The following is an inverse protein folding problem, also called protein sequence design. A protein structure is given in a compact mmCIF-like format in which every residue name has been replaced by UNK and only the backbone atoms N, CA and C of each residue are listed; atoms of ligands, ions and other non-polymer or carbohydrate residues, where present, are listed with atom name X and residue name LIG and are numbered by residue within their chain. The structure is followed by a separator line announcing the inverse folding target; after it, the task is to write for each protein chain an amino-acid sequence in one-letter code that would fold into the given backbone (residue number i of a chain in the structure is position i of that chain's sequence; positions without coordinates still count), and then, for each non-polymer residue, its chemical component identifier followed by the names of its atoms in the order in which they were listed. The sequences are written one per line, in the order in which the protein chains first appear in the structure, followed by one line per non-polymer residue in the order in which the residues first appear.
data_IF_845160988240
#
_entry.id   IF_845160988240
#
_cell.length_a   1.000
_cell.length_b   1.000
_cell.length_c   1.000
_cell.angle_alpha   90.00
_cell.angle_beta   90.00
_cell.angle_gamma   90.00
#
_symmetry.space_group_name_H-M   'P 1'
#
loop_
_entity.id
_entity.type
_entity.pdbx_description
1 polymer ?
#
# COMPACT_ATOMS: atom_id res chain seq x y z
N UNK A 1 3.57 3.62 -10.31
CA UNK A 1 4.58 2.79 -9.74
C UNK A 1 3.75 1.50 -9.62
N UNK A 2 4.32 0.54 -10.58
CA UNK A 2 3.63 -1.22 -10.08
C UNK A 2 4.41 -2.09 -9.30
N UNK A 3 4.51 -2.80 -8.47
CA UNK A 3 4.69 -3.93 -8.44
C UNK A 3 3.70 -4.86 -8.88
N UNK A 4 4.11 -6.11 -8.76
CA UNK A 4 2.76 -7.31 -8.86
C UNK A 4 3.62 -8.47 -8.38
N UNK A 5 2.94 -8.97 -7.78
CA UNK A 5 2.81 -10.22 -7.04
C UNK A 5 2.05 -10.97 -7.18
N UNK A 6 1.82 -12.52 -6.69
CA UNK A 6 1.10 -13.78 -7.46
C UNK A 6 1.20 -14.34 -5.92
N UNK A 7 -0.10 -15.17 -6.01
CA UNK A 7 -0.63 -16.00 -5.40
C UNK A 7 -2.01 -16.22 -4.40
N UNK A 8 -2.42 -17.26 -4.44
CA UNK A 8 -3.31 -18.17 -3.13
C UNK A 8 -4.54 -18.65 -3.49
N UNK A 9 -4.72 -19.94 -3.60
CA UNK A 9 -5.87 -20.87 -2.98
C UNK A 9 -5.34 -21.99 -2.90
N UNK A 10 -6.39 -23.02 -2.12
CA UNK A 10 -8.21 -22.54 -2.00
C UNK A 10 -8.42 -22.84 -0.43
N UNK A 11 -9.79 -22.71 0.27
CA UNK A 11 -10.21 -23.69 0.98
C UNK A 11 -10.01 -24.84 1.96
N UNK A 12 -9.63 -25.16 2.36
CA UNK A 12 -10.12 -26.24 3.49
C UNK A 12 -8.81 -26.02 4.81
N UNK A 13 -9.26 -26.54 5.67
CA UNK A 13 -8.09 -26.19 7.30
C UNK A 13 -6.91 -27.36 7.48
N UNK A 14 -5.82 -26.65 7.94
CA UNK A 14 -5.08 -27.46 8.69
C UNK A 14 -3.93 -27.59 7.59
N UNK A 15 -2.52 -27.52 7.87
CA UNK A 15 -0.94 -27.80 7.62
C UNK A 15 -0.35 -26.90 6.13
N UNK A 16 0.51 -26.03 6.91
CA UNK A 16 1.57 -26.14 6.46
C UNK A 16 2.06 -24.69 5.47
N UNK A 17 2.54 -23.70 5.81
CA UNK A 17 4.12 -23.58 6.09
C UNK A 17 5.09 -24.24 4.55
N UNK A 18 4.09 -24.09 3.61
CA UNK A 18 5.08 -24.42 1.98
C UNK A 18 5.10 -22.87 1.08
N UNK A 19 6.73 -22.29 1.35
CA UNK A 19 7.18 -21.01 0.81
C UNK A 19 7.47 -20.25 2.03
N UNK A 20 8.12 -19.35 2.78
CA UNK A 20 8.32 -18.46 3.23
C UNK A 20 8.30 -17.11 2.55
N UNK A 21 8.55 -17.14 1.60
CA UNK A 21 8.40 -16.24 0.45
C UNK A 21 7.46 -16.09 -0.76
N UNK A 22 6.78 -14.68 -0.69
CA UNK A 22 6.52 -14.51 -1.87
C UNK A 22 6.75 -13.80 -2.97
N UNK A 23 6.15 -13.74 -4.42
CA UNK A 23 7.17 -13.32 -5.20
C UNK A 23 7.68 -12.02 -5.54
N UNK A 24 6.94 -11.55 -4.32
CA UNK A 24 7.46 -10.04 -4.31
C UNK A 24 9.42 -9.94 -3.70
N UNK A 25 9.18 -11.47 -2.92
CA UNK A 25 10.65 -11.43 -2.06
C UNK A 25 11.79 -11.51 -3.79
N UNK A 26 11.34 -12.20 -4.73
CA UNK A 26 11.94 -12.55 -5.80
C UNK A 26 11.92 -11.46 -7.01
N UNK A 27 11.35 -10.92 -7.28
CA UNK A 27 11.06 -9.84 -8.57
C UNK A 27 11.08 -8.49 -8.06
N UNK A 28 11.80 -7.74 -8.56
CA UNK A 28 11.70 -6.26 -8.22
C UNK A 28 10.81 -6.04 -9.19
N UNK A 29 10.24 -4.79 -8.60
CA UNK A 29 9.43 -3.75 -9.75
C UNK A 29 10.33 -3.58 -10.69
N UNK A 30 9.21 -3.85 -12.01
CA UNK A 30 10.03 -3.43 -13.39
C UNK A 30 10.37 -2.36 -13.57
N UNK A 31 10.53 -1.16 -12.35
CA UNK A 31 10.33 0.07 -13.57
C UNK A 31 11.83 -0.06 -13.48
N UNK A 32 12.90 0.82 -13.62
CA UNK A 32 14.08 1.03 -13.07
C UNK A 32 14.15 2.92 -12.58
N UNK A 33 13.85 2.32 -11.07
CA UNK A 33 14.67 3.12 -10.02
C UNK A 33 15.41 4.04 -10.40
N UNK A 34 15.68 5.55 -10.88
CA UNK A 34 16.64 6.19 -11.30
C UNK A 34 17.69 6.30 -9.14
N UNK A 35 17.50 5.94 -8.39
CA UNK A 35 18.01 5.43 -7.14
C UNK A 35 18.24 4.25 -6.97
N UNK A 36 18.37 4.46 -5.40
CA UNK A 36 18.61 2.85 -4.53
C UNK A 36 17.24 2.18 -4.74
N UNK A 37 17.83 0.66 -4.41
CA UNK A 37 15.90 0.13 -4.08
C UNK A 37 16.88 -0.56 -3.35
N UNK A 38 15.52 -0.38 -2.47
CA UNK A 38 15.95 -1.25 -0.78
C UNK A 38 14.53 -1.46 -0.56
N UNK A 39 14.45 -3.04 0.16
CA UNK A 39 13.52 -4.16 0.74
C UNK A 39 13.52 -3.73 2.49
N UNK A 40 12.19 -2.78 2.39
CA UNK A 40 12.15 -2.24 3.82
C UNK A 40 11.12 -3.46 4.90
N UNK A 41 11.13 -3.71 6.14
CA UNK A 41 10.46 -4.45 6.65
C UNK A 41 11.10 -6.26 6.86
N UNK A 42 10.48 -6.88 7.00
CA UNK A 42 10.26 -8.08 7.08
C UNK A 42 10.59 -8.93 5.56
N UNK A 43 11.25 -10.36 5.46
CA UNK A 43 11.26 -11.41 4.03
C UNK A 43 9.73 -11.56 4.59
N UNK A 44 8.76 -11.89 3.31
CA UNK A 44 7.88 -12.33 2.87
C UNK A 44 6.92 -11.17 3.03
N UNK A 45 5.24 -11.22 3.68
CA UNK A 45 4.76 -10.28 2.55
C UNK A 45 4.69 -9.00 3.59
N UNK A 46 5.04 -8.75 4.23
CA UNK A 46 4.67 -7.36 5.20
C UNK A 46 5.83 -6.27 4.66
N UNK A 47 6.91 -6.97 4.08
CA UNK A 47 8.11 -5.94 3.35
C UNK A 47 7.92 -5.66 2.19
N UNK A 48 8.15 -4.19 1.48
CA UNK A 48 8.17 -3.69 0.09
C UNK A 48 9.36 -3.23 -0.12
N UNK A 49 9.70 -3.42 -1.42
CA UNK A 49 10.42 -2.21 -2.20
C UNK A 49 9.92 -1.20 -2.16
N UNK A 50 11.21 -0.27 -1.62
CA UNK A 50 11.15 1.14 -1.92
C UNK A 50 12.42 1.94 -2.75
N UNK A 51 11.84 2.53 -3.72
CA UNK A 51 12.69 3.36 -4.36
C UNK A 51 13.01 4.39 -3.87
N UNK A 52 14.60 4.93 -3.81
CA UNK A 52 15.00 5.77 -3.03
C UNK A 52 15.01 6.40 -1.65
N UNK A 53 15.17 5.35 -0.94
CA UNK A 53 15.53 5.58 0.64
C UNK A 53 16.12 6.37 1.10
N UNK A 54 17.08 6.42 0.36
CA UNK A 54 18.61 7.36 0.50
C UNK A 54 18.01 8.99 0.39
N UNK A 55 16.99 8.97 -0.42
CA UNK A 55 16.90 10.08 -0.57
C UNK A 55 15.24 10.76 -0.05
N UNK A 56 14.85 9.77 0.61
CA UNK A 56 13.59 10.01 1.62
C UNK A 56 14.27 10.26 2.92
N UNK A 57 15.09 9.71 3.55
CA UNK A 57 15.75 9.89 4.40
C UNK A 57 16.88 11.55 4.52
N UNK A 58 17.25 11.69 3.10
CA UNK A 58 18.06 13.05 3.20
C UNK A 58 17.01 13.95 2.91
N UNK A 59 15.64 13.55 3.12
CA UNK A 59 14.54 15.01 2.82
C UNK A 59 13.99 15.12 4.09
N UNK A 60 13.70 14.07 5.17
CA UNK A 60 12.86 13.73 5.87
C UNK A 60 13.20 12.84 6.84
N UNK A 61 14.41 13.21 7.88
CA UNK A 61 15.10 12.14 8.32
C UNK A 61 14.26 11.70 9.96
N UNK A 62 14.67 10.41 10.03
CA UNK A 62 13.94 9.72 11.42
C UNK A 62 14.31 10.23 12.15
N UNK A 63 14.04 9.50 14.16
CA UNK A 63 12.58 8.90 14.14
C UNK A 63 11.70 10.02 13.65
N UNK A 64 10.27 9.32 13.04
CA UNK A 64 9.22 9.81 13.42
C UNK A 64 8.86 10.39 14.86
N UNK A 65 8.40 11.74 15.14
CA UNK A 65 8.29 12.21 15.96
C UNK A 65 7.65 13.30 15.87
N UNK A 66 6.60 14.33 16.71
CA UNK A 66 6.13 15.79 16.51
C UNK A 66 7.34 17.02 17.04
N UNK A 67 8.03 16.13 17.42
CA UNK A 67 9.51 17.23 17.71
C UNK A 67 10.83 17.32 17.28
N UNK A 68 10.69 15.98 15.94
CA UNK A 68 11.64 16.17 14.77
C UNK A 68 10.90 17.60 13.26
N UNK A 69 12.09 18.18 13.68
CA UNK A 69 12.29 19.57 12.75
C UNK A 69 11.77 19.16 11.09
N UNK A 70 11.94 18.40 10.89
CA UNK A 70 11.84 17.77 9.24
C UNK A 70 10.59 17.49 8.81
N UNK A 71 10.47 17.69 7.62
CA UNK A 71 9.05 17.78 6.76
C UNK A 71 8.09 16.55 7.18
N UNK A 72 7.09 16.81 7.21
CA UNK A 72 6.54 14.97 8.00
C UNK A 72 6.38 14.57 6.33
N UNK A 73 6.33 12.89 6.28
CA UNK A 73 6.03 12.61 5.26
C UNK A 73 4.50 11.11 5.33
N UNK A 74 3.31 11.76 4.44
CA UNK A 74 2.11 11.28 5.00
C UNK A 74 2.66 9.66 4.26
N UNK A 75 2.35 8.68 4.86
CA UNK A 75 2.59 7.17 3.98
C UNK A 75 0.97 6.38 4.49
N UNK A 76 0.51 5.82 3.46
CA UNK A 76 -0.35 5.30 3.41
C UNK A 76 -0.65 3.42 3.36
N UNK A 77 -0.98 2.94 4.21
CA UNK A 77 -0.81 1.66 4.13
C UNK A 77 -2.10 0.78 4.25
N UNK A 78 -2.14 0.40 3.02
CA UNK A 78 -3.72 -0.66 3.05
C UNK A 78 -3.15 -2.12 2.92
N UNK A 79 -3.86 -2.96 3.36
CA UNK A 79 -3.90 -3.55 3.81
C UNK A 79 -2.48 -4.20 4.89
N UNK A 80 -2.41 -4.23 6.20
CA UNK A 80 -1.67 -4.22 7.12
C UNK A 80 -1.39 -5.78 7.32
N UNK A 81 -2.22 -6.46 7.44
CA UNK A 81 -2.37 -8.10 7.93
C UNK A 81 -1.58 -8.08 9.67
N UNK A 82 -1.24 -9.24 9.41
CA UNK A 82 -0.24 -9.01 10.89
C UNK A 82 1.21 -8.90 10.57
N UNK A 83 1.74 -8.37 9.68
CA UNK A 83 3.32 -8.02 9.67
C UNK A 83 3.43 -6.52 9.48
N UNK A 84 3.59 -5.41 10.13
CA UNK A 84 3.64 -3.92 10.42
C UNK A 84 4.92 -3.96 10.57
N UNK A 85 5.92 -4.73 10.26
CA UNK A 85 7.37 -4.63 10.01
C UNK A 85 7.97 -3.31 9.17
N UNK A 86 7.34 -3.08 7.73
CA UNK A 86 7.38 -2.02 7.04
C UNK A 86 7.52 -0.85 7.52
N UNK A 87 5.73 -0.38 8.22
CA UNK A 87 5.44 0.74 8.79
C UNK A 87 6.40 0.87 9.56
N UNK A 88 6.55 0.03 10.75
CA UNK A 88 7.85 0.15 11.89
C UNK A 88 9.55 1.03 11.64
N UNK A 89 9.84 0.07 10.17
CA UNK A 89 11.05 0.52 9.55
C UNK A 89 11.13 1.73 9.33
N UNK A 90 9.79 2.32 8.69
CA UNK A 90 9.75 3.76 7.94
C UNK A 90 9.52 4.95 9.13
N UNK A 91 8.86 4.37 10.39
CA UNK A 91 8.24 5.41 11.57
C UNK A 91 10.06 5.25 12.36
N UNK A 92 10.82 4.40 12.38
CA UNK A 92 12.32 4.86 12.83
C UNK A 92 13.33 5.26 11.95
N UNK A 93 13.17 5.55 10.29
CA UNK A 93 14.11 5.98 9.48
C UNK A 93 13.93 7.53 9.08
N UNK A 94 12.50 7.85 9.02
CA UNK A 94 12.19 8.58 8.26
C UNK A 94 10.74 9.74 9.87
N UNK A 95 11.10 11.18 9.35
CA UNK A 95 9.88 11.69 9.98
C UNK A 95 8.58 11.51 9.07
N UNK A 96 8.06 10.09 9.61
CA UNK A 96 6.59 9.50 8.48
C UNK A 96 5.37 9.59 9.48
N UNK A 97 4.33 10.33 8.97
CA UNK A 97 3.16 10.22 9.42
C UNK A 97 2.37 8.63 9.08
N UNK A 98 2.13 7.90 9.60
CA UNK A 98 1.57 6.43 8.80
C UNK A 98 0.18 5.77 9.20
N UNK A 99 -0.81 6.38 8.01
CA UNK A 99 -2.42 5.68 8.11
C UNK A 99 -2.20 4.40 7.42
N UNK A 100 -2.51 3.00 8.60
CA UNK A 100 -2.85 2.02 8.65
C UNK A 100 -4.31 1.33 8.25
N UNK A 101 -4.83 0.69 6.99
CA UNK A 101 -6.41 0.12 7.07
C UNK A 101 -6.36 -0.69 6.51
N UNK A 102 -7.08 -1.62 7.51
CA UNK A 102 -7.33 -3.27 7.12
C UNK A 102 -8.56 -3.80 7.48
N UNK A 103 -9.26 -4.33 7.42
CA UNK A 103 -10.88 -5.15 7.74
C UNK A 103 -10.94 -6.02 8.58
N UNK A 104 -9.96 -6.94 8.63
CA UNK A 104 -9.32 -8.33 9.24
C UNK A 104 -8.61 -8.57 10.48
N UNK A 105 -8.00 -7.22 11.01
CA UNK A 105 -7.31 -7.28 11.77
C UNK A 105 -7.64 -5.87 12.90
N UNK A 106 -7.49 -5.93 14.22
CA UNK A 106 -8.25 -5.04 15.09
C UNK A 106 -6.89 -3.98 15.59
N UNK A 107 -6.16 -3.93 14.45
CA UNK A 107 -4.81 -3.23 15.01
C UNK A 107 -3.59 -3.51 14.72
N UNK A 108 -2.06 -2.62 14.64
CA UNK A 108 -1.36 -2.97 14.43
C UNK A 108 -0.07 -4.22 14.47
N UNK A 109 0.53 -4.77 14.28
CA UNK A 109 1.39 -6.14 14.56
C UNK A 109 2.17 -5.58 15.57
N UNK A 110 3.04 -5.76 15.78
CA UNK A 110 3.82 -6.34 17.57
C UNK A 110 4.99 -5.13 17.11
N UNK A 111 5.07 -5.39 15.91
CA UNK A 111 6.48 -4.77 15.28
C UNK A 111 6.54 -2.77 15.26
N UNK A 112 5.19 -2.07 15.35
CA UNK A 112 4.42 -1.43 15.53
C UNK A 112 4.48 -0.65 17.13
N UNK A 113 5.25 0.47 17.49
CA UNK A 113 5.60 0.56 18.63
C UNK A 113 4.09 1.56 18.95
N UNK A 114 4.09 1.43 20.38
CA UNK A 114 2.97 2.05 21.02
C UNK A 114 3.56 3.91 21.15
N UNK A 115 2.32 4.71 20.94
CA UNK A 115 2.35 6.03 20.91
C UNK A 115 3.53 6.76 20.01
N UNK A 116 3.47 5.81 18.74
CA UNK A 116 3.97 6.30 17.53
C UNK A 116 3.08 7.53 16.44
N UNK A 117 3.79 7.83 15.59
CA UNK A 117 2.53 8.81 14.78
C UNK A 117 1.92 7.40 13.52
N UNK A 118 1.45 6.68 14.16
CA UNK A 118 0.72 5.35 13.53
C UNK A 118 -0.50 5.34 13.14
N UNK A 119 -1.20 5.80 12.58
CA UNK A 119 -3.05 5.86 12.85
C UNK A 119 -3.38 4.40 12.02
N UNK A 120 -4.27 3.22 12.98
CA UNK A 120 -4.88 2.38 12.25
C UNK A 120 -5.99 2.28 12.28
N UNK A 121 -6.60 2.21 11.11
CA UNK A 121 -8.04 1.86 11.01
C UNK A 121 -9.10 1.00 10.54
N UNK A 122 -10.03 0.21 11.27
CA UNK A 122 -10.55 -0.86 10.56
C UNK A 122 -11.30 -0.62 9.50
N UNK A 123 -11.20 -0.77 8.56
CA UNK A 123 -12.00 -0.07 7.00
C UNK A 123 -11.18 -1.24 5.92
N UNK A 124 -12.42 -1.65 5.18
CA UNK A 124 -11.87 -2.34 3.99
C UNK A 124 -11.60 -1.03 3.00
N UNK A 125 -10.82 -1.54 1.82
CA UNK A 125 -10.41 -0.04 0.76
C UNK A 125 -11.28 -0.64 -0.33
N UNK A 126 -12.25 0.03 -1.24
CA UNK A 126 -12.87 -0.12 -1.85
C UNK A 126 -13.03 1.10 -2.75
N UNK A 127 -14.09 0.97 -4.16
CA UNK A 127 -13.99 1.99 -5.38
C UNK A 127 -15.22 3.02 -4.50
N UNK A 128 -15.83 2.80 -3.88
CA UNK A 128 -16.74 4.05 -3.15
C UNK A 128 -16.80 4.22 -1.80
N UNK A 129 -16.75 4.73 -0.93
CA UNK A 129 -17.43 4.87 0.52
C UNK A 129 -18.53 4.43 1.11
N UNK A 130 -18.52 3.28 1.87
CA UNK A 130 -19.83 2.99 2.44
C UNK A 130 -19.64 2.90 4.11
N UNK A 131 -19.85 4.24 4.76
CA UNK A 131 -19.29 3.97 6.35
C UNK A 131 -20.60 3.08 6.82
N UNK A 132 -21.52 2.69 6.41
CA UNK A 132 -22.74 1.92 7.04
C UNK A 132 -22.47 0.52 7.61
N UNK A 133 -21.69 0.14 6.20
CA UNK A 133 -20.90 -1.56 6.17
C UNK A 133 -19.93 -1.56 7.87
N UNK A 134 -19.73 -2.73 8.41
CA UNK A 134 -19.38 -3.44 9.18
C UNK A 134 -18.34 -4.74 9.16
N UNK A 135 -17.13 -4.11 8.52
CA UNK A 135 -16.12 -3.01 8.83
C UNK A 135 -16.77 -2.00 7.37
N UNK A 136 -16.39 -0.75 7.50
CA UNK A 136 -16.79 0.29 6.63
C UNK A 136 -15.78 0.29 5.27
N UNK A 137 -16.35 0.13 4.25
CA UNK A 137 -15.68 0.33 3.28
C UNK A 137 -15.03 2.11 2.63
N UNK A 138 -13.92 2.62 2.41
CA UNK A 138 -14.00 3.79 2.11
C UNK A 138 -12.96 3.61 0.75
N UNK A 139 -13.28 4.95 -0.06
CA UNK A 139 -12.47 5.40 -0.97
C UNK A 139 -11.32 6.13 -0.81
N UNK A 140 -10.38 5.77 -1.31
CA UNK A 140 -8.31 6.26 -1.11
C UNK A 140 -9.24 8.29 -0.75
N UNK A 141 -9.84 8.50 -2.19
CA UNK A 141 -9.84 10.04 -1.91
C UNK A 141 -10.81 10.53 -0.97
N UNK A 142 -11.73 10.39 -0.31
CA UNK A 142 -12.20 10.36 0.90
C UNK A 142 -11.37 10.26 2.48
N UNK A 143 -10.75 9.10 2.11
CA UNK A 143 -9.21 8.82 3.26
C UNK A 143 -8.77 10.12 3.32
N UNK A 144 -8.35 10.33 2.19
CA UNK A 144 -7.26 11.71 1.94
C UNK A 144 -7.88 12.97 2.43
N UNK A 145 -9.33 13.34 2.08
CA UNK A 145 -9.94 14.43 2.14
C UNK A 145 -10.47 14.38 3.99
N UNK A 146 -10.64 13.21 4.86
CA UNK A 146 -11.04 13.32 5.95
C UNK A 146 -9.79 13.57 6.61
N UNK A 147 -8.43 13.02 6.29
CA UNK A 147 -7.53 13.15 6.76
C UNK A 147 -6.70 14.73 6.79
N UNK A 148 -7.45 15.28 5.96
CA UNK A 148 -6.86 17.05 5.27
C UNK A 148 -5.66 17.22 4.50
N UNK A 149 -5.30 15.43 3.75
CA UNK A 149 -3.67 14.85 3.29
C UNK A 149 -4.56 15.41 1.84
N UNK A 150 -3.53 16.57 1.03
CA UNK A 150 -3.56 16.53 -0.42
C UNK A 150 -2.57 15.87 -1.19
N UNK A 151 -1.27 15.07 -0.84
CA UNK A 151 -0.39 14.46 -0.89
C UNK A 151 -0.33 13.03 -0.25
N UNK A 152 0.32 12.14 -0.72
CA UNK A 152 0.73 10.81 -0.30
C UNK A 152 2.20 10.33 -0.57
N UNK A 153 2.90 10.53 0.38
CA UNK A 153 4.54 10.27 -0.09
C UNK A 153 4.98 8.68 -0.75
N UNK A 154 4.25 7.55 0.25
CA UNK A 154 4.27 6.37 -0.25
C UNK A 154 3.47 5.43 -0.03
N UNK A 155 2.47 5.06 -0.65
CA UNK A 155 0.61 4.52 -0.78
C UNK A 155 1.68 2.99 -0.68
N UNK A 156 1.54 2.09 0.00
CA UNK A 156 1.64 0.55 -0.11
C UNK A 156 -0.14 0.06 0.06
N UNK A 157 -0.20 -0.66 -1.31
CA UNK A 157 -1.75 -1.22 -1.59
C UNK A 157 -1.43 -2.65 -1.48
N UNK A 158 -2.29 -3.25 -0.45
CA UNK A 158 -1.82 -4.78 -0.39
C UNK A 158 -3.49 -5.45 0.04
N UNK A 159 -4.59 -5.35 -1.23
CA UNK A 159 -5.67 -5.13 -0.54
C UNK A 159 -6.85 -6.62 -0.88
N UNK A 160 -6.10 -7.88 -1.49
CA UNK A 160 -6.51 -8.83 -1.19
C UNK A 160 -7.74 -8.87 -2.46
N UNK A 161 -7.07 -8.46 -3.79
CA UNK A 161 -8.05 -8.33 -5.01
C UNK A 161 -8.96 -7.27 -5.15
N UNK A 162 -8.94 -6.47 -4.07
CA UNK A 162 -9.57 -5.17 -4.69
C UNK A 162 -8.63 -3.98 -5.14
N UNK A 163 -8.00 -4.32 -5.36
CA UNK A 163 -6.41 -2.96 -6.17
C UNK A 163 -7.05 -2.33 -7.04
N UNK A 164 -7.53 -3.23 -8.36
CA UNK A 164 -7.90 -2.50 -9.53
C UNK A 164 -9.40 -1.42 -9.46
N UNK A 165 -10.17 -1.94 -8.73
CA UNK A 165 -11.37 -1.27 -7.99
C UNK A 165 -11.02 -0.36 -7.40
N UNK A 166 -10.05 -0.21 -6.57
CA UNK A 166 -9.85 1.01 -5.78
C UNK A 166 -8.88 2.11 -6.76
N UNK A 167 -8.16 1.55 -7.07
CA UNK A 167 -7.28 2.59 -7.91
C UNK A 167 -7.82 2.81 -9.26
N UNK A 168 -8.73 2.28 -10.02
CA UNK A 168 -9.65 3.00 -10.95
C UNK A 168 -10.28 4.29 -10.52
N UNK A 169 -11.20 3.89 -9.49
CA UNK A 169 -12.06 4.31 -8.66
C UNK A 169 -11.17 6.20 -8.73
N UNK A 170 -9.94 5.77 -7.58
CA UNK A 170 -8.82 7.12 -7.74
C UNK A 170 -7.87 7.48 -8.47
N UNK A 171 -7.70 6.74 -9.56
CA UNK A 171 -7.71 7.29 -11.03
C UNK A 171 -8.96 8.47 -11.43
N UNK A 172 -9.86 7.70 -11.53
CA UNK A 172 -11.24 8.59 -12.22
C UNK A 172 -11.45 10.13 -11.27
N UNK A 173 -11.47 9.73 -9.85
CA UNK A 173 -11.38 10.61 -9.06
C UNK A 173 -10.41 12.41 -9.39
N UNK A 174 -9.34 11.41 -9.28
CA UNK A 174 -8.19 12.55 -9.81
C UNK A 174 -8.41 13.31 -11.37
N UNK A 175 -8.82 12.18 -12.39
CA UNK A 175 -9.30 13.49 -13.83
C UNK A 175 -10.14 13.77 -13.67
N UNK A 176 -11.75 13.60 -12.98
CA UNK A 176 -12.48 14.55 -12.52
C UNK A 176 -11.86 15.84 -11.70
N UNK A 177 -11.24 15.71 -11.17
CA UNK A 177 -10.50 16.77 -10.45
C UNK A 177 -9.93 17.61 -11.12
N UNK A 178 -9.58 16.92 -12.67
CA UNK A 178 -8.50 18.05 -13.08
C UNK A 178 -7.11 17.89 -12.83
N UNK A 179 -6.67 17.19 -12.13
CA UNK A 179 -5.27 16.63 -11.80
C UNK A 179 -4.59 15.82 -12.84
N UNK A 180 -3.57 16.52 -13.72
CA UNK A 180 -2.78 15.62 -14.63
C UNK A 180 -1.63 14.90 -13.97
N UNK A 181 -1.36 14.62 -12.69
CA UNK A 181 -0.72 13.64 -12.16
C UNK A 181 -2.02 13.13 -10.26
N UNK A 182 -1.33 12.11 -10.77
CA UNK A 182 -2.26 11.56 -9.28
C UNK A 182 -1.45 12.01 -7.72
N UNK A 183 -2.23 12.32 -6.74
CA UNK A 183 -1.34 12.61 -5.73
C UNK A 183 -0.52 11.89 -5.27
N UNK A 184 0.42 11.14 -5.79
CA UNK A 184 1.17 9.76 -5.11
C UNK A 184 2.55 10.08 -5.43
N UNK A 185 3.69 10.23 -4.46
CA UNK A 185 4.72 9.79 -4.74
C UNK A 185 5.36 8.43 -5.45
N UNK A 186 5.16 7.36 -4.41
CA UNK A 186 5.33 6.26 -4.59
C UNK A 186 4.29 5.18 -4.20
N UNK A 187 4.09 4.76 -5.46
CA UNK A 187 3.05 3.30 -5.27
C UNK A 187 3.47 1.78 -4.97
N UNK A 188 3.08 1.38 -3.88
CA UNK A 188 3.84 0.24 -3.66
C UNK A 188 2.73 -0.83 -3.99
N UNK A 189 2.75 -1.62 -4.89
CA UNK A 189 1.34 -2.35 -5.32
C UNK A 189 1.96 -3.62 -5.25
N UNK A 190 0.58 -4.67 -4.68
CA UNK A 190 0.83 -5.81 -4.63
C UNK A 190 -0.74 -6.09 -5.77
N UNK A 191 -0.09 -6.89 -6.70
CA UNK A 191 -1.49 -7.22 -7.23
C UNK A 191 -1.43 -9.22 -6.93
N UNK A 192 -2.96 -9.13 -6.93
CA UNK A 192 -3.81 -10.69 -6.61
C UNK A 192 -3.96 -10.76 -7.33
N UNK A 193 -3.50 -11.97 -7.98
CA UNK A 193 -3.78 -12.33 -9.77
C UNK A 193 -4.41 -13.36 -9.93
N UNK A 194 -5.21 -13.80 -8.70
CA UNK A 194 -5.95 -15.07 -8.40
C UNK A 194 -7.70 -14.12 -7.75
N UNK A 195 -8.47 -14.26 -7.97
CA UNK A 195 -10.19 -14.32 -7.69
C UNK A 195 -10.10 -14.79 -6.89
N UNK A 196 -11.11 -13.89 -5.56
CA UNK A 196 -11.70 -14.70 -4.58
C UNK A 196 -13.01 -15.90 -4.95
N UNK A 197 -12.89 -16.68 -6.35
CA UNK A 197 -13.97 -17.30 -6.32
C UNK A 197 -12.34 -18.63 -7.07
N UNK A 198 -11.22 -18.14 -7.38
CA UNK A 198 -9.85 -19.31 -7.60
C UNK A 198 -9.89 -19.14 -8.92
N UNK A 199 -10.37 -18.11 -9.49
CA UNK A 199 -9.98 -17.90 -11.25
C UNK A 199 -8.48 -17.37 -11.00
N UNK A 200 -7.43 -17.37 -12.07
CA UNK A 200 -6.66 -16.40 -12.45
C UNK A 200 -7.66 -15.24 -12.65
N UNK A 201 -7.12 -14.37 -12.32
CA UNK A 201 -7.22 -12.84 -13.11
C UNK A 201 -6.64 -12.51 -14.23
N UNK A 202 -7.76 -12.62 -15.23
CA UNK A 202 -7.04 -13.08 -16.26
C UNK A 202 -5.80 -11.67 -16.57
N UNK A 203 -4.57 -12.20 -17.66
CA UNK A 203 -3.71 -11.94 -18.67
C UNK A 203 -4.77 -10.26 -19.10
N UNK A 204 -6.04 -11.14 -19.67
CA UNK A 204 -6.70 -9.36 -20.16
C UNK A 204 -7.04 -8.28 -19.63
N UNK A 205 -7.52 -8.47 -18.33
CA UNK A 205 -7.49 -7.97 -17.48
C UNK A 205 -6.54 -6.86 -17.00
N UNK A 206 -5.44 -7.37 -16.53
CA UNK A 206 -3.96 -6.63 -16.62
C UNK A 206 -3.58 -6.31 -17.77
N UNK A 207 -4.09 -6.23 -18.81
CA UNK A 207 -3.63 -5.84 -20.43
C UNK A 207 -4.71 -4.82 -20.85
N UNK A 208 -6.39 -5.06 -20.46
CA UNK A 208 -7.43 -4.09 -20.25
C UNK A 208 -6.63 -2.63 -19.30
N UNK A 209 -6.53 -3.03 -18.11
CA UNK A 209 -5.57 -1.72 -17.36
C UNK A 209 -4.46 -1.52 -17.72
N UNK A 210 -4.00 -1.79 -18.10
CA UNK A 210 -2.41 -1.60 -18.72
C UNK A 210 -2.60 -0.67 -19.92
N UNK A 211 -2.98 -1.07 -20.79
CA UNK A 211 -3.96 -0.01 -21.72
C UNK A 211 -4.31 1.40 -21.16
N UNK A 212 -5.22 1.36 -20.36
CA UNK A 212 -5.57 2.13 -19.33
C UNK A 212 -4.39 3.69 -19.38
N UNK A 213 -3.25 3.06 -18.38
CA UNK A 213 -2.04 3.75 -18.46
C UNK A 213 -1.47 4.40 -19.31
N UNK A 214 -1.24 3.56 -20.34
CA UNK A 214 -0.57 4.80 -21.74
C UNK A 214 -1.39 5.70 -21.95
N UNK A 215 -2.54 5.80 -21.80
CA UNK A 215 -3.12 7.16 -22.04
C UNK A 215 -3.04 7.71 -20.81
N UNK A 216 -2.13 8.43 -20.38
CA UNK A 216 -2.38 9.17 -18.81
C UNK A 216 -0.70 9.15 -19.29
N UNK A 217 0.26 8.75 -19.71
CA UNK A 217 1.65 8.96 -19.83
C UNK A 217 1.84 9.71 -21.24
#
# INVERSE_FOLDING_TARGET
MLAASFNKKPNKPIQEFIYPYNVGDLLRPTFFCPFDMERIGKLGDGGKWVCGMSRLEAQSHGPSSDANPDATLVVYSFGVEHDSSFEAALLARLNAEIWGFDYSVDGWADEVPPNSRAHFTKAAISATTDRQQSPPKLAVHDIMAANGHDFIHIMKMDIEGSEFEALEAFIAWAEEAGKKVLPVGQLLLELHLVTGDGRPSTVDALVKWSRGWRNLA
#
